data_IF_170592335933
#
_entry.id   IF_170592335933
#
_cell.length_a   1.000
_cell.length_b   1.000
_cell.length_c   1.000
_cell.angle_alpha   90.00
_cell.angle_beta   90.00
_cell.angle_gamma   90.00
#
_symmetry.space_group_name_H-M   'P 1'
#
loop_
_entity.id
_entity.type
_entity.pdbx_description
1 polymer ?
#
# COMPACT_ATOMS: atom_id res chain seq x y z
N UNK A 1 8.47 -13.70 -52.04
CA UNK A 1 7.55 -14.63 -50.42
C UNK A 1 8.58 -14.29 -49.21
N UNK A 2 8.71 -13.75 -48.42
CA UNK A 2 9.68 -13.83 -47.65
C UNK A 2 9.84 -12.33 -46.61
N UNK A 3 9.16 -12.43 -45.74
CA UNK A 3 9.20 -11.41 -44.81
C UNK A 3 8.50 -12.25 -43.50
N UNK A 4 9.20 -12.54 -42.10
CA UNK A 4 8.93 -13.20 -40.98
C UNK A 4 9.84 -12.38 -40.55
N UNK A 5 9.78 -12.33 -39.01
CA UNK A 5 8.92 -11.48 -38.08
C UNK A 5 9.76 -10.13 -37.77
N UNK A 6 9.11 -8.84 -37.46
CA UNK A 6 9.88 -8.01 -35.86
C UNK A 6 9.02 -8.50 -35.33
N UNK A 7 9.62 -9.33 -34.05
CA UNK A 7 9.70 -9.15 -32.78
C UNK A 7 10.50 -8.02 -32.42
N UNK A 8 10.38 -6.44 -32.24
CA UNK A 8 10.74 -5.96 -30.88
C UNK A 8 10.06 -4.98 -30.40
N UNK A 9 9.73 -5.11 -29.06
CA UNK A 9 9.17 -4.70 -27.71
C UNK A 9 8.76 -4.93 -26.79
N UNK A 10 10.13 -5.76 -26.68
CA UNK A 10 10.09 -6.13 -25.09
C UNK A 10 9.97 -4.59 -23.82
N UNK A 11 8.66 -4.23 -23.77
CA UNK A 11 8.01 -2.99 -22.67
C UNK A 11 9.15 -4.05 -21.57
N UNK A 12 9.89 -2.89 -21.90
CA UNK A 12 10.99 -2.12 -20.32
C UNK A 12 10.09 -1.76 -19.28
N UNK A 13 9.74 -2.77 -18.72
CA UNK A 13 8.83 -2.53 -17.24
C UNK A 13 9.63 -2.07 -16.93
N UNK A 14 10.42 -0.84 -16.43
CA UNK A 14 11.94 -0.28 -15.62
C UNK A 14 10.84 -1.10 -14.08
N UNK A 15 11.61 -1.89 -13.70
CA UNK A 15 11.12 -2.45 -12.18
C UNK A 15 11.60 -1.68 -11.53
N UNK A 16 10.93 -0.58 -11.28
CA UNK A 16 10.77 0.71 -10.31
C UNK A 16 11.48 0.07 -9.23
N UNK A 17 12.90 -0.31 -8.46
CA UNK A 17 12.76 -0.64 -7.31
C UNK A 17 12.07 0.20 -6.34
N UNK A 18 10.82 0.65 -6.35
CA UNK A 18 10.14 1.34 -5.22
C UNK A 18 11.02 1.81 -3.80
N UNK A 19 11.53 2.91 -3.23
CA UNK A 19 11.75 3.01 -2.18
C UNK A 19 10.43 2.37 -0.84
N UNK A 20 10.47 1.72 0.08
CA UNK A 20 9.68 1.20 0.93
C UNK A 20 9.71 2.34 2.22
N UNK A 21 8.37 2.48 2.34
CA UNK A 21 8.21 2.98 3.81
C UNK A 21 7.56 2.08 4.83
N UNK A 22 7.79 2.07 5.78
CA UNK A 22 7.50 1.23 7.12
C UNK A 22 7.17 2.04 8.21
N UNK A 23 6.10 1.58 8.39
CA UNK A 23 6.08 2.41 9.65
C UNK A 23 5.39 1.04 11.20
N UNK A 24 6.24 0.61 12.10
CA UNK A 24 5.54 0.18 13.42
C UNK A 24 4.58 0.22 13.88
N UNK A 25 3.17 -0.35 14.03
CA UNK A 25 2.40 0.05 15.61
C UNK A 25 3.26 0.38 16.78
N UNK A 26 2.41 1.33 17.45
CA UNK A 26 3.14 1.09 18.97
C UNK A 26 2.99 0.14 19.97
N UNK A 27 2.08 -0.56 20.17
CA UNK A 27 2.11 -1.58 20.81
C UNK A 27 3.02 -3.01 19.65
N UNK A 28 3.71 -2.70 18.83
CA UNK A 28 4.16 -3.98 18.11
C UNK A 28 3.23 -4.93 17.70
N UNK A 29 2.09 -5.19 17.56
CA UNK A 29 1.62 -6.02 17.23
C UNK A 29 1.36 -5.98 15.46
N UNK A 30 1.68 -5.01 14.87
CA UNK A 30 1.47 -5.32 13.35
C UNK A 30 2.87 -4.15 12.62
N UNK A 31 3.31 -4.29 11.75
CA UNK A 31 3.69 -3.22 10.74
C UNK A 31 3.03 -3.03 9.16
N UNK A 32 2.67 -2.34 8.96
CA UNK A 32 2.88 -1.35 7.84
C UNK A 32 4.12 -1.05 6.55
N UNK A 33 3.40 -1.57 5.43
CA UNK A 33 4.91 -1.67 4.47
C UNK A 33 4.37 -0.87 2.97
N UNK A 34 4.84 -0.06 2.43
CA UNK A 34 4.26 0.29 1.08
C UNK A 34 5.69 0.25 0.19
N UNK A 35 4.94 -0.18 -0.90
CA UNK A 35 5.83 -0.22 -2.12
C UNK A 35 5.06 0.19 -3.32
N UNK A 36 5.56 1.63 -3.86
CA UNK A 36 4.82 2.25 -5.07
C UNK A 36 3.43 2.67 -4.43
N UNK A 37 2.36 2.00 -5.17
CA UNK A 37 0.95 2.26 -4.46
C UNK A 37 0.32 1.18 -3.97
N UNK A 38 0.79 0.41 -3.23
CA UNK A 38 0.53 -0.79 -2.71
C UNK A 38 0.61 -0.75 -1.00
N UNK A 39 -0.32 -0.94 -0.38
CA UNK A 39 -0.59 -0.83 1.10
C UNK A 39 -0.27 -2.24 1.78
N UNK A 40 0.56 -3.01 2.31
CA UNK A 40 0.47 -4.25 3.33
C UNK A 40 0.66 -4.13 4.84
N UNK A 41 -0.11 -4.63 5.34
CA UNK A 41 0.15 -4.89 6.89
C UNK A 41 0.21 -6.64 7.23
N UNK A 42 0.92 -6.47 7.89
CA UNK A 42 1.40 -7.64 8.74
C UNK A 42 0.93 -7.54 10.15
N UNK A 43 0.35 -8.63 10.49
CA UNK A 43 0.10 -8.81 11.79
C UNK A 43 1.18 -9.78 12.51
N UNK A 44 2.23 -9.34 13.37
CA UNK A 44 3.55 -9.07 14.08
C UNK A 44 2.60 -10.66 15.31
N UNK A 45 1.38 -10.68 16.12
CA UNK A 45 1.14 -11.48 17.04
C UNK A 45 0.86 -12.75 16.08
N UNK A 46 -0.16 -12.56 15.13
CA UNK A 46 -0.49 -13.98 14.43
C UNK A 46 0.15 -14.35 12.97
N UNK A 47 1.32 -13.87 13.06
CA UNK A 47 2.40 -13.77 11.55
C UNK A 47 1.79 -13.95 10.53
N UNK A 48 0.34 -13.04 10.19
CA UNK A 48 0.03 -13.49 8.93
C UNK A 48 -0.45 -12.13 8.59
N UNK A 49 -0.49 -11.99 6.92
CA UNK A 49 -1.33 -10.51 6.25
C UNK A 49 -2.18 -10.52 6.66
N UNK A 50 -2.81 -8.73 6.76
CA UNK A 50 -4.07 -8.49 7.20
C UNK A 50 -4.60 -8.17 5.91
N UNK A 51 -5.44 -8.18 5.61
CA UNK A 51 -7.10 -7.76 4.10
C UNK A 51 -7.21 -6.30 5.03
N UNK A 52 -6.78 -5.12 4.28
CA UNK A 52 -7.39 -3.94 4.25
C UNK A 52 -8.52 -4.06 2.90
N UNK A 53 -9.56 -3.20 3.90
CA UNK A 53 -11.28 -3.30 3.47
C UNK A 53 -11.15 -1.70 3.01
N UNK A 54 -11.44 -1.27 1.87
CA UNK A 54 -12.29 0.44 1.18
C UNK A 54 -13.35 0.19 0.64
N UNK A 55 -14.50 0.28 0.32
CA UNK A 55 -15.44 0.47 0.13
C UNK A 55 -15.59 1.20 -1.06
N UNK A 56 -15.19 2.43 -0.56
CA UNK A 56 -15.54 3.41 -1.79
C UNK A 56 -14.31 3.60 -2.91
N UNK A 57 -12.95 3.29 -3.06
CA UNK A 57 -11.98 3.56 -3.82
C UNK A 57 -10.94 2.40 -3.83
N UNK A 58 -11.04 0.96 -3.13
CA UNK A 58 -10.59 0.09 -2.93
C UNK A 58 -9.20 0.40 -2.11
N UNK A 59 -8.55 -0.51 -1.52
CA UNK A 59 -7.83 -0.91 -0.50
C UNK A 59 -6.41 0.40 -0.94
N UNK A 60 -6.08 -0.05 -2.66
CA UNK A 60 -4.86 0.65 -2.58
C UNK A 60 -5.30 1.94 -2.78
N UNK A 61 -3.71 3.11 -3.38
CA UNK A 61 -3.60 4.16 -4.23
C UNK A 61 -3.43 4.24 -5.26
N UNK A 62 -4.08 4.37 -6.08
CA UNK A 62 -4.19 4.63 -7.73
C UNK A 62 -2.28 5.25 -7.89
N UNK A 63 -1.37 5.62 -6.95
CA UNK A 63 -0.19 6.08 -7.38
C UNK A 63 0.93 5.79 -6.07
N UNK A 64 1.95 6.00 -6.29
CA UNK A 64 2.93 6.11 -5.37
C UNK A 64 2.89 6.52 -3.93
N UNK A 65 2.10 5.83 -2.89
CA UNK A 65 2.21 6.41 -1.40
C UNK A 65 3.53 7.19 -0.94
N UNK A 66 3.51 8.02 -0.55
CA UNK A 66 4.63 8.98 0.10
C UNK A 66 4.55 9.10 1.23
N UNK A 67 3.37 8.93 1.95
CA UNK A 67 3.78 9.12 3.56
C UNK A 67 2.98 7.95 4.28
N UNK A 68 3.51 7.36 5.30
CA UNK A 68 2.46 6.42 6.46
C UNK A 68 2.88 6.58 7.86
N UNK A 69 1.58 6.64 8.34
CA UNK A 69 1.71 6.60 10.11
C UNK A 69 0.68 5.92 11.01
N UNK A 70 0.97 5.41 12.04
CA UNK A 70 0.42 4.96 13.20
C UNK A 70 -0.18 5.93 13.93
N UNK A 71 -1.28 6.53 14.32
CA UNK A 71 -1.45 6.94 15.30
C UNK A 71 -0.85 6.80 17.04
N UNK A 72 -0.49 7.64 17.64
CA UNK A 72 0.30 6.95 18.63
C UNK A 72 -0.41 6.29 19.94
N UNK A 73 -1.58 6.27 19.52
CA UNK A 73 -2.45 5.34 20.50
C UNK A 73 -2.83 3.92 20.05
N UNK A 74 -2.31 3.60 18.27
CA UNK A 74 -2.61 2.75 17.95
C UNK A 74 -3.65 1.81 17.09
N UNK A 75 -4.98 3.04 17.09
CA UNK A 75 -5.93 3.01 17.18
C UNK A 75 -6.21 3.25 15.76
N UNK A 76 -5.77 3.87 15.19
CA UNK A 76 -5.37 4.63 13.46
C UNK A 76 -4.08 4.31 12.67
N UNK A 77 -4.42 4.35 11.59
CA UNK A 77 -3.36 4.41 10.32
C UNK A 77 -4.11 5.07 9.43
N UNK A 78 -2.88 5.85 8.64
CA UNK A 78 -3.17 6.82 7.91
C UNK A 78 -1.57 6.56 6.95
N UNK A 79 -2.19 6.86 5.22
CA UNK A 79 -1.50 6.52 4.11
C UNK A 79 -1.68 7.93 3.12
N UNK A 80 -0.81 8.45 2.19
CA UNK A 80 -1.13 9.59 1.57
C UNK A 80 -0.51 9.51 0.38
N UNK A 81 -0.83 9.75 -0.68
CA UNK A 81 0.06 9.10 -1.95
C UNK A 81 -0.26 10.54 -2.83
N UNK A 82 0.96 10.17 -4.17
CA UNK A 82 0.43 10.90 -5.47
C UNK A 82 -0.82 10.90 -5.85
N UNK A 83 -1.76 10.16 -5.66
CA UNK A 83 -3.18 10.19 -5.98
C UNK A 83 -4.59 11.20 -5.80
N UNK A 84 -3.42 12.03 -5.14
CA UNK A 84 -4.03 13.07 -4.24
C UNK A 84 -5.18 12.83 -3.04
N UNK A 85 -5.05 11.37 -2.66
CA UNK A 85 -6.05 11.02 -1.43
C UNK A 85 -4.87 10.89 -0.20
N UNK A 86 -5.72 10.90 0.43
CA UNK A 86 -5.61 10.54 2.38
C UNK A 86 -6.52 9.62 2.91
N UNK A 87 -6.13 8.28 2.89
CA UNK A 87 -6.93 7.58 3.73
C UNK A 87 -6.64 6.91 4.88
N UNK A 88 -7.71 6.87 5.75
CA UNK A 88 -7.25 6.93 7.29
C UNK A 88 -8.19 5.36 7.59
N UNK A 89 -7.59 4.26 8.08
CA UNK A 89 -7.46 3.34 8.76
C UNK A 89 -8.03 2.54 9.82
N UNK A 90 -9.12 2.03 10.27
CA UNK A 90 -9.29 1.75 11.85
C UNK A 90 -8.01 0.43 11.86
N UNK A 91 -7.40 0.67 13.16
CA UNK A 91 -6.35 -1.10 13.28
C UNK A 91 -6.74 -2.18 13.37
N UNK A 92 -8.24 -1.53 14.09
CA UNK A 92 -8.87 -3.41 14.90
C UNK A 92 -9.82 -3.65 13.83
N UNK A 93 -10.24 -3.21 13.30
CA UNK A 93 -11.20 -3.55 12.01
C UNK A 93 -10.47 -3.62 9.85
N UNK A 94 -9.46 -3.11 10.19
CA UNK A 94 -8.40 -2.83 8.96
C UNK A 94 -9.39 -2.46 7.68
N UNK A 95 -10.49 -1.66 8.10
CA UNK A 95 -11.24 -0.90 7.51
C UNK A 95 -10.77 0.51 7.23
N UNK A 96 -11.16 1.34 6.09
CA UNK A 96 -10.88 2.65 5.54
C UNK A 96 -12.03 3.48 6.23
N UNK A 97 -11.74 4.23 6.77
CA UNK A 97 -13.03 5.10 8.14
C UNK A 97 -13.09 6.22 7.26
N UNK A 98 -12.36 6.69 6.05
CA UNK A 98 -12.64 8.39 5.23
C UNK A 98 -11.31 7.85 4.05
N UNK A 99 -11.69 8.56 3.14
CA UNK A 99 -10.96 9.10 2.05
C UNK A 99 -11.07 10.63 1.98
N UNK A 100 -9.97 11.16 2.05
CA UNK A 100 -9.92 12.60 1.81
C UNK A 100 -9.57 13.32 0.35
#
# INVERSE_FOLDING_TARGET
MEDAPIEDGENHKDIEVAPALISVHPAQESVAVTVGSELRVFDLHGGSAVSLVDDSHGPFHKDSIRAIRYGANGKLFVSAGDDKLVKIWSTESWHCICTV
#
